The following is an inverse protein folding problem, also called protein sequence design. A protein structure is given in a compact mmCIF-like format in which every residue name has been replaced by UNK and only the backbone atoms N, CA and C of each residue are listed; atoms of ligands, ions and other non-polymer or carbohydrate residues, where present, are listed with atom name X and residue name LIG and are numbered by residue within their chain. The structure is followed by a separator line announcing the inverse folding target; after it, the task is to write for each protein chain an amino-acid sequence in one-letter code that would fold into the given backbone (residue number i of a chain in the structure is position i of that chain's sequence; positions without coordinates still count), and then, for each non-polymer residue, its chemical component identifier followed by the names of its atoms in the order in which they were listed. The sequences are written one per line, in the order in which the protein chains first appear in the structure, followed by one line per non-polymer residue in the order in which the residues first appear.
data_IF_669008229224
#
_entry.id   IF_669008229224
#
_cell.length_a   1.000
_cell.length_b   1.000
_cell.length_c   1.000
_cell.angle_alpha   90.00
_cell.angle_beta   90.00
_cell.angle_gamma   90.00
#
_symmetry.space_group_name_H-M   'P 1'
#
loop_
_entity.id
_entity.type
_entity.pdbx_description
1 polymer ?
#
# COMPACT_ATOMS: atom_id res chain seq x y z
N UNK A 1 -5.90 4.93 -5.26
CA UNK A 1 -6.26 6.73 -4.75
C UNK A 1 -5.30 7.55 -5.79
N UNK A 2 -5.69 7.62 -6.92
CA UNK A 2 -5.42 8.19 -8.26
C UNK A 2 -4.90 9.69 -8.07
N UNK A 3 -6.56 10.35 -7.07
CA UNK A 3 -6.69 11.73 -7.31
C UNK A 3 -5.27 11.96 -6.31
N UNK A 4 -5.14 11.03 -5.35
CA UNK A 4 -3.64 11.61 -4.29
C UNK A 4 -2.09 11.76 -5.14
N UNK A 5 -2.66 9.87 -5.85
CA UNK A 5 -0.88 10.02 -6.74
C UNK A 5 -0.86 11.27 -7.49
N UNK A 6 -1.70 11.91 -8.03
CA UNK A 6 -1.82 12.94 -9.24
C UNK A 6 -1.40 14.51 -8.76
N UNK A 7 -2.50 14.79 -7.30
CA UNK A 7 -1.51 15.44 -6.50
C UNK A 7 -0.42 15.58 -5.46
N UNK A 8 0.34 14.05 -5.73
CA UNK A 8 1.85 14.02 -5.18
C UNK A 8 2.88 14.26 -6.33
N UNK A 9 2.34 13.56 -7.68
CA UNK A 9 3.07 14.10 -8.81
C UNK A 9 3.95 15.54 -8.92
N UNK A 10 2.48 16.92 -8.87
CA UNK A 10 2.04 17.82 -9.00
C UNK A 10 3.27 18.72 -7.61
N UNK A 11 3.77 18.34 -6.49
CA UNK A 11 4.02 18.53 -5.66
C UNK A 11 5.78 18.08 -5.36
N UNK A 12 6.56 19.93 -5.01
CA UNK A 12 7.91 19.67 -4.48
C UNK A 12 8.43 18.55 -4.04
N UNK A 13 8.24 17.96 -4.40
CA UNK A 13 8.72 16.59 -2.60
C UNK A 13 9.98 15.70 -3.24
N UNK A 14 10.66 15.14 -2.66
CA UNK A 14 11.64 14.43 -3.15
C UNK A 14 11.72 13.12 -2.18
N UNK A 15 12.84 12.18 -2.27
CA UNK A 15 13.04 11.03 -1.36
C UNK A 15 12.43 10.57 -0.68
N UNK A 16 11.10 10.09 -1.19
CA UNK A 16 10.08 9.52 -0.26
C UNK A 16 10.57 8.13 -0.29
N UNK A 17 9.99 7.64 0.57
CA UNK A 17 10.16 5.94 0.81
C UNK A 17 8.33 5.60 0.26
N UNK A 18 8.63 4.86 -0.34
CA UNK A 18 7.02 3.93 -0.70
C UNK A 18 6.88 2.63 -0.48
N UNK A 19 5.76 1.86 0.33
CA UNK A 19 5.19 0.89 0.51
C UNK A 19 4.40 0.57 -0.06
N UNK A 20 3.74 -0.29 -0.78
CA UNK A 20 3.17 -0.51 -2.23
C UNK A 20 3.52 -1.92 -2.45
N UNK A 21 2.18 -2.81 -3.25
CA UNK A 21 2.62 -3.77 -3.18
C UNK A 21 3.40 -4.27 -5.00
N UNK A 22 3.17 -3.05 -5.52
CA UNK A 22 4.24 -2.51 -6.59
C UNK A 22 4.12 -0.92 -6.78
N UNK A 23 4.92 -1.23 -7.92
CA UNK A 23 5.36 0.71 -7.95
C UNK A 23 4.22 1.13 -9.59
N UNK A 24 3.51 0.71 -9.68
CA UNK A 24 2.47 0.97 -10.94
C UNK A 24 3.08 0.41 -12.23
N UNK A 25 2.38 0.70 -13.17
CA UNK A 25 2.58 0.13 -14.29
C UNK A 25 2.35 1.18 -15.89
N UNK A 26 3.09 1.02 -16.80
CA UNK A 26 2.92 1.70 -17.99
C UNK A 26 2.21 3.07 -17.77
N UNK A 27 3.24 3.97 -16.78
CA UNK A 27 2.79 6.12 -16.84
C UNK A 27 1.55 5.73 -15.91
N UNK A 28 1.16 4.79 -15.32
CA UNK A 28 -0.27 4.57 -14.70
C UNK A 28 0.28 4.24 -13.13
N UNK A 29 -0.41 4.60 -11.94
CA UNK A 29 -0.56 5.06 -10.50
C UNK A 29 1.31 5.57 -10.07
N UNK A 30 2.00 4.78 -9.01
CA UNK A 30 2.79 5.03 -8.93
C UNK A 30 4.13 5.24 -10.15
N UNK A 31 4.00 4.82 -10.86
CA UNK A 31 4.98 5.82 -12.06
C UNK A 31 5.14 7.03 -12.20
N UNK A 32 3.93 7.59 -12.00
CA UNK A 32 3.88 9.10 -12.49
C UNK A 32 4.75 9.73 -11.34
N UNK A 33 5.35 9.62 -10.36
CA UNK A 33 5.95 9.47 -8.98
C UNK A 33 7.58 9.05 -9.40
N UNK A 34 7.55 8.07 -9.49
CA UNK A 34 9.02 6.98 -9.89
C UNK A 34 9.47 7.94 -11.16
N UNK A 35 8.64 8.13 -12.28
CA UNK A 35 9.90 8.98 -13.52
C UNK A 35 10.16 10.33 -13.34
N UNK A 36 9.53 11.19 -12.18
CA UNK A 36 9.89 12.10 -12.06
C UNK A 36 11.14 12.39 -10.79
N UNK A 37 11.77 10.68 -10.53
CA UNK A 37 12.68 10.40 -9.36
C UNK A 37 12.41 11.27 -7.91
N UNK A 38 11.39 10.15 -7.40
CA UNK A 38 10.65 11.33 -6.28
C UNK A 38 11.07 10.15 -5.31
N UNK A 39 10.62 9.11 -5.56
CA UNK A 39 11.05 7.28 -4.87
C UNK A 39 12.39 7.54 -4.53
N UNK A 40 12.90 7.63 -3.40
CA UNK A 40 14.25 6.89 -3.28
C UNK A 40 14.30 5.99 -2.47
N UNK A 41 13.47 4.71 -1.78
CA UNK A 41 13.30 3.93 -1.53
C UNK A 41 12.10 3.21 -2.07
N UNK A 42 11.85 1.92 -2.11
CA UNK A 42 10.43 1.20 -2.19
C UNK A 42 10.44 -0.21 -1.61
N UNK A 43 9.36 -0.52 -0.92
CA UNK A 43 9.04 -1.83 -0.64
C UNK A 43 8.28 -2.55 -0.82
N UNK A 44 8.29 -4.20 -1.89
CA UNK A 44 7.07 -4.07 -2.47
C UNK A 44 7.55 -5.87 -2.57
N UNK A 45 6.23 -6.12 -3.23
CA UNK A 45 6.38 -7.21 -3.24
C UNK A 45 6.56 -8.12 -4.84
N UNK A 46 6.29 -7.22 -5.64
CA UNK A 46 6.17 -7.07 -7.04
C UNK A 46 7.35 -5.88 -7.80
N UNK A 47 7.84 -6.79 -8.79
CA UNK A 47 8.98 -5.32 -9.19
C UNK A 47 8.49 -5.49 -11.02
N UNK A 48 8.05 -6.95 -11.64
CA UNK A 48 7.93 -7.35 -12.62
C UNK A 48 6.97 -6.32 -13.57
N UNK A 49 7.19 -6.44 -14.72
CA UNK A 49 6.61 -5.69 -15.57
C UNK A 49 6.51 -3.85 -15.65
N UNK A 50 7.65 -3.23 -14.84
CA UNK A 50 8.04 -1.87 -15.32
C UNK A 50 9.02 -1.37 -15.36
N UNK A 51 9.43 -1.19 -16.44
CA UNK A 51 10.48 -1.34 -17.45
C UNK A 51 11.45 0.42 -16.63
N UNK A 52 10.78 1.35 -16.58
CA UNK A 52 11.23 2.43 -15.46
C UNK A 52 11.56 2.11 -14.09
N UNK A 53 11.05 1.42 -13.17
CA UNK A 53 11.69 0.71 -12.18
C UNK A 53 13.04 -0.42 -12.60
N UNK A 54 13.04 -1.17 -13.40
CA UNK A 54 14.21 -1.45 -13.34
C UNK A 54 15.49 -0.87 -14.12
N UNK A 55 14.89 0.12 -14.56
CA UNK A 55 16.01 1.16 -15.34
C UNK A 55 16.69 1.88 -14.10
N UNK A 56 15.74 2.16 -13.09
CA UNK A 56 16.07 2.78 -12.01
C UNK A 56 16.87 2.28 -10.97
N UNK A 57 16.16 1.05 -10.73
CA UNK A 57 17.19 -0.28 -10.14
C UNK A 57 18.89 -0.90 -10.35
N UNK A 58 19.00 -0.45 -11.88
CA UNK A 58 20.25 -0.82 -12.64
C UNK A 58 21.14 0.63 -12.44
N UNK A 59 20.49 1.12 -12.76
CA UNK A 59 20.99 2.90 -12.27
C UNK A 59 21.28 2.89 -11.28
N UNK A 60 20.73 2.43 -9.80
CA UNK A 60 21.36 2.65 -8.39
C UNK A 60 20.64 3.93 -7.84
N UNK A 61 19.27 4.36 -8.79
CA UNK A 61 18.69 5.50 -8.42
C UNK A 61 17.53 5.22 -7.44
N UNK A 62 17.40 3.86 -6.97
CA UNK A 62 16.53 3.54 -6.23
C UNK A 62 16.81 2.41 -5.45
N UNK A 63 16.41 2.49 -4.34
CA UNK A 63 16.87 1.32 -3.54
C UNK A 63 15.51 0.17 -3.35
N UNK A 64 15.46 -0.81 -3.62
CA UNK A 64 14.00 -1.54 -3.66
C UNK A 64 14.20 -2.98 -2.85
N UNK A 65 13.73 -2.74 -1.65
CA UNK A 65 13.48 -4.01 -1.03
C UNK A 65 12.32 -4.94 -1.29
N UNK A 66 12.65 -6.05 -1.84
CA UNK A 66 11.32 -7.29 -2.12
C UNK A 66 11.32 -7.57 -1.21
N UNK A 67 10.18 -7.72 -0.67
CA UNK A 67 9.10 -8.40 0.34
C UNK A 67 8.16 -9.40 -0.04
N UNK A 68 8.34 -10.67 0.02
CA UNK A 68 7.29 -11.60 -0.02
C UNK A 68 5.81 -11.59 0.46
N UNK A 69 4.91 -11.12 -0.18
CA UNK A 69 3.26 -11.16 -0.39
C UNK A 69 2.76 -11.11 0.96
N UNK A 70 2.95 -11.95 1.61
CA UNK A 70 2.28 -12.38 2.93
C UNK A 70 2.78 -11.64 3.88
N UNK A 71 4.53 -11.95 4.06
CA UNK A 71 5.31 -10.84 4.92
C UNK A 71 4.62 -9.63 4.93
N UNK A 72 4.96 -9.45 3.41
CA UNK A 72 5.10 -7.69 3.60
C UNK A 72 3.56 -7.26 3.84
N UNK A 73 2.15 -7.85 3.52
CA UNK A 73 0.77 -7.75 4.42
C UNK A 73 1.29 -7.73 5.61
N UNK A 74 1.27 -8.86 6.20
CA UNK A 74 2.04 -8.84 8.11
C UNK A 74 2.50 -7.88 9.20
N UNK A 75 3.97 -7.56 8.23
CA UNK A 75 4.60 -6.26 8.56
C UNK A 75 3.98 -5.09 8.35
N UNK A 76 2.50 -4.50 7.70
CA UNK A 76 2.20 -3.46 7.67
C UNK A 76 1.28 -3.74 8.82
N UNK A 77 0.57 -4.89 9.09
CA UNK A 77 -0.35 -5.26 10.33
C UNK A 77 0.34 -5.49 11.18
N UNK A 78 1.39 -5.67 11.29
CA UNK A 78 2.13 -5.54 12.96
C UNK A 78 2.77 -4.31 12.94
N UNK A 79 2.50 -3.34 12.31
CA UNK A 79 2.48 -1.94 12.52
C UNK A 79 1.95 -1.08 13.02
N UNK A 80 0.31 -1.38 12.40
CA UNK A 80 -1.06 -1.06 13.01
C UNK A 80 -1.42 -1.62 14.20
N UNK A 81 -0.80 -3.33 14.60
CA UNK A 81 -1.54 -3.49 15.58
C UNK A 81 -0.52 -3.16 17.22
N UNK A 82 1.26 -2.59 17.10
CA UNK A 82 1.78 -2.29 17.75
C UNK A 82 2.21 -3.44 17.83
N UNK A 83 2.58 -4.68 17.06
CA UNK A 83 3.23 -5.91 17.03
C UNK A 83 5.33 -5.46 16.74
N UNK A 84 5.78 -5.72 17.85
CA UNK A 84 7.32 -4.71 17.33
C UNK A 84 8.36 -5.78 16.45
N UNK A 85 7.61 -7.08 16.25
CA UNK A 85 8.23 -8.13 14.94
C UNK A 85 7.76 -9.51 15.02
N UNK A 86 7.87 -10.16 14.48
CA UNK A 86 7.15 -11.73 14.35
C UNK A 86 8.09 -12.70 13.38
N UNK A 87 8.56 -13.96 13.83
CA UNK A 87 8.89 -14.93 13.12
C UNK A 87 8.21 -15.49 12.03
N UNK A 88 8.95 -15.44 10.82
CA UNK A 88 8.30 -16.53 9.09
C UNK A 88 9.50 -17.20 9.16
N UNK A 89 8.60 -19.07 8.63
CA UNK A 89 9.48 -19.48 7.88
C UNK A 89 9.63 -18.79 5.91
N UNK A 90 9.00 -17.72 6.15
CA UNK A 90 8.91 -17.52 4.61
C UNK A 90 10.70 -16.53 4.41
N UNK A 91 11.09 -17.07 3.16
CA UNK A 91 12.25 -16.87 3.18
C UNK A 91 13.60 -17.10 3.87
N UNK A 92 13.55 -17.82 4.82
CA UNK A 92 14.38 -18.72 5.05
C UNK A 92 15.31 -19.33 4.42
N UNK A 93 16.86 -19.10 5.16
CA UNK A 93 17.94 -19.63 3.94
C UNK A 93 17.66 -19.37 2.42
N UNK A 94 16.88 -18.05 1.64
CA UNK A 94 17.07 -17.15 0.96
C UNK A 94 17.98 -15.96 1.12
N UNK A 95 18.06 -15.49 -0.07
CA UNK A 95 18.66 -14.29 0.06
C UNK A 95 17.83 -12.95 1.20
N UNK A 96 16.61 -13.31 1.19
CA UNK A 96 15.60 -12.17 2.06
C UNK A 96 15.81 -12.86 3.51
N UNK A 97 17.08 -13.72 3.66
CA UNK A 97 17.44 -13.70 5.22
C UNK A 97 18.73 -13.35 5.87
N UNK A 98 18.85 -12.48 4.73
CA UNK A 98 20.22 -12.16 4.89
C UNK A 98 20.50 -10.49 6.19
N UNK A 99 21.20 -10.59 6.97
CA UNK A 99 21.39 -9.43 7.77
C UNK A 99 20.01 -9.64 9.17
N UNK A 100 18.83 -10.62 9.08
CA UNK A 100 17.76 -10.87 10.06
C UNK A 100 18.32 -11.96 11.13
N UNK A 101 18.00 -11.42 11.64
CA UNK A 101 18.44 -12.83 13.28
C UNK A 101 17.19 -13.74 12.56
N UNK A 102 17.76 -14.92 12.72
CA UNK A 102 17.11 -16.36 12.46
C UNK A 102 16.88 -17.06 13.61
N UNK A 103 15.44 -18.08 14.02
CA UNK A 103 15.59 -18.86 15.21
C UNK A 103 14.94 -20.24 14.48
N UNK A 104 14.90 -21.36 15.60
CA UNK A 104 14.21 -22.79 14.94
C UNK A 104 13.26 -22.86 16.01
N UNK A 105 11.81 -23.11 15.30
CA UNK A 105 11.02 -23.57 16.00
C UNK A 105 10.76 -25.05 15.78
N UNK A 106 9.50 -25.33 15.54
CA UNK A 106 9.29 -26.48 13.76
C UNK A 106 10.13 -26.44 12.67
N UNK A 107 10.29 -25.21 12.53
CA UNK A 107 11.52 -24.81 11.12
C UNK A 107 12.05 -23.64 11.64
N UNK A 108 13.20 -23.68 10.55
CA UNK A 108 13.80 -22.40 10.19
C UNK A 108 12.78 -21.35 10.26
N UNK A 109 12.92 -20.23 10.90
CA UNK A 109 12.53 -18.73 10.96
C UNK A 109 13.21 -17.25 10.79
N UNK A 110 13.12 -16.42 10.08
CA UNK A 110 13.62 -14.80 10.49
C UNK A 110 12.51 -13.97 10.98
N UNK A 111 13.22 -13.24 11.46
CA UNK A 111 12.55 -12.29 12.27
C UNK A 111 12.10 -11.09 11.33
N UNK A 112 10.92 -10.82 11.14
CA UNK A 112 10.53 -9.21 10.30
C UNK A 112 10.02 -8.27 11.23
N UNK A 113 10.48 -7.35 10.80
CA UNK A 113 10.32 -6.25 11.51
C UNK A 113 8.59 -5.38 11.07
N UNK A 114 8.08 -4.19 11.76
CA UNK A 114 6.68 -3.78 11.11
C UNK A 114 7.33 -2.83 10.08
N UNK A 115 6.31 -2.59 9.04
CA UNK A 115 6.50 -1.50 8.08
C UNK A 115 5.46 -0.07 8.67
N UNK A 116 6.16 0.74 9.61
CA UNK A 116 5.61 1.73 9.88
C UNK A 116 5.52 2.43 8.98
N UNK A 117 4.63 4.25 8.30
CA UNK A 117 4.58 5.15 7.55
C UNK A 117 4.04 6.16 8.42
N UNK A 118 4.74 7.23 7.63
CA UNK A 118 4.36 8.88 8.07
C UNK A 118 2.88 9.04 7.29
N UNK A 119 2.47 8.56 6.20
CA UNK A 119 0.70 8.45 5.50
C UNK A 119 0.73 7.25 4.76
N UNK A 120 -0.59 7.01 5.22
CA UNK A 120 -1.51 5.84 4.55
C UNK A 120 -2.38 6.44 3.34
N UNK A 121 -2.24 6.45 1.83
CA UNK A 121 -3.05 6.96 0.66
C UNK A 121 -3.71 5.96 0.54
N UNK A 122 -5.22 5.75 0.57
CA UNK A 122 -6.25 4.91 0.58
C UNK A 122 -7.39 5.09 -0.30
N UNK A 123 -7.81 4.47 -1.25
CA UNK A 123 -9.23 4.81 -1.61
C UNK A 123 -10.26 3.64 -1.15
N UNK A 124 -11.33 4.47 -0.80
CA UNK A 124 -12.45 3.63 -0.18
C UNK A 124 -14.29 3.82 -1.28
N UNK A 125 -14.71 2.85 -1.06
CA UNK A 125 -16.04 3.11 -2.27
C UNK A 125 -16.72 4.49 -1.32
N UNK A 126 -17.16 4.15 -0.02
CA UNK A 126 -18.23 4.81 0.85
C UNK A 126 -17.08 5.59 2.22
N UNK A 127 -17.33 6.77 2.68
CA UNK A 127 -17.11 7.20 3.67
C UNK A 127 -18.41 7.82 4.37
N UNK A 128 -18.57 7.61 5.51
CA UNK A 128 -19.13 8.73 6.82
C UNK A 128 -18.69 10.35 7.21
N UNK A 129 -19.40 11.05 7.79
CA UNK A 129 -18.72 12.38 8.29
C UNK A 129 -17.23 12.07 9.26
N UNK A 130 -17.58 10.62 10.22
CA UNK A 130 -16.85 10.51 11.19
C UNK A 130 -15.52 9.34 10.82
N UNK A 131 -15.39 9.43 9.36
CA UNK A 131 -14.74 8.96 9.15
C UNK A 131 -14.67 6.99 8.81
N UNK A 132 -15.83 6.64 8.87
CA UNK A 132 -15.66 4.64 8.79
C UNK A 132 -15.90 4.62 7.38
N UNK A 133 -15.25 3.93 6.87
CA UNK A 133 -15.39 3.17 5.52
C UNK A 133 -15.78 2.18 4.93
N UNK A 134 -16.23 1.77 4.09
CA UNK A 134 -16.99 0.62 3.01
C UNK A 134 -15.67 0.68 1.88
N UNK A 135 -15.70 -0.37 1.66
CA UNK A 135 -14.80 -0.86 0.28
C UNK A 135 -15.48 -1.85 -0.52
N UNK A 136 -16.17 -1.63 -1.65
CA UNK A 136 -16.73 -2.61 -2.87
C UNK A 136 -15.86 -3.58 -3.12
N UNK A 137 -16.38 -5.15 -2.44
CA UNK A 137 -15.55 -6.09 -2.74
C UNK A 137 -14.05 -6.26 -2.38
N UNK A 138 -12.87 -6.88 -3.79
CA UNK A 138 -11.76 -7.20 -3.74
C UNK A 138 -10.79 -5.38 -3.09
N UNK A 139 -11.56 -4.93 -3.33
CA UNK A 139 -10.99 -3.22 -3.52
C UNK A 139 -10.61 -3.25 -1.97
N UNK A 140 -11.31 -3.47 -0.83
CA UNK A 140 -10.68 -3.20 0.36
C UNK A 140 -9.08 -3.65 0.43
N UNK A 141 -8.72 -4.79 0.16
CA UNK A 141 -7.18 -4.81 -0.39
C UNK A 141 -6.69 -4.83 1.23
N UNK A 142 -4.95 -4.09 1.07
CA UNK A 142 -4.80 -4.07 2.53
C UNK A 142 -4.69 -2.78 2.88
N UNK A 143 -6.26 -1.66 1.82
CA UNK A 143 -6.45 -0.55 2.68
C UNK A 143 -6.70 -0.44 4.50
N UNK A 144 -7.32 -1.64 5.23
CA UNK A 144 -7.47 -1.24 6.72
C UNK A 144 -6.29 -1.47 6.80
N UNK A 145 -5.39 -2.56 6.55
CA UNK A 145 -3.93 -2.51 7.35
C UNK A 145 -3.13 -1.06 7.21
N UNK A 146 -3.01 -0.62 5.69
CA UNK A 146 -2.81 0.24 5.46
C UNK A 146 -2.72 1.64 6.43
N UNK A 147 -4.30 1.36 6.77
CA UNK A 147 -4.74 2.77 7.59
C UNK A 147 -4.61 2.93 9.09
N UNK A 148 -4.43 1.57 10.01
CA UNK A 148 -3.66 1.53 11.12
C UNK A 148 -2.24 1.50 11.43
N UNK A 149 -1.75 1.23 9.82
CA UNK A 149 -0.05 1.40 10.16
C UNK A 149 0.82 2.40 9.84
N UNK A 150 -0.14 3.75 9.65
CA UNK A 150 -0.27 5.04 9.41
C UNK A 150 -0.40 6.39 10.25
N UNK A 151 0.85 6.94 10.57
CA UNK A 151 0.60 8.12 11.78
C UNK A 151 -1.24 9.11 10.97
N UNK A 152 -1.19 9.18 9.61
CA UNK A 152 -1.76 9.70 9.13
C UNK A 152 -2.40 9.40 8.21
N UNK A 153 -3.96 8.54 8.03
CA UNK A 153 -4.77 7.98 6.71
C UNK A 153 -5.49 9.33 6.12
N UNK A 154 -5.27 9.41 4.64
CA UNK A 154 -6.29 10.11 3.61
C UNK A 154 -6.49 9.40 3.00
N UNK A 155 -7.92 9.29 2.96
CA UNK A 155 -8.69 8.71 2.06
C UNK A 155 -9.68 9.64 0.56
N UNK A 156 -9.44 8.75 -0.14
CA UNK A 156 -9.96 9.73 -1.64
C UNK A 156 -11.30 8.60 -1.75
N UNK A 157 -12.55 9.00 -2.02
CA UNK A 157 -13.61 8.38 -1.65
C UNK A 157 -14.49 8.27 -2.80
N UNK A 158 -15.21 7.41 -3.36
CA UNK A 158 -16.24 7.96 -4.58
C UNK A 158 -18.04 8.64 -4.30
N UNK A 159 -18.12 8.15 -2.97
CA UNK A 159 -19.37 8.53 -2.58
C UNK A 159 -19.19 9.30 -0.76
N UNK A 160 -19.19 10.02 -0.74
CA UNK A 160 -19.68 10.50 0.79
C UNK A 160 -21.09 10.14 1.12
N UNK A 161 -21.27 9.64 2.28
CA UNK A 161 -22.64 9.27 2.37
C UNK A 161 -23.13 10.25 4.44
N UNK A 162 -24.35 10.16 4.24
CA UNK A 162 -24.98 10.42 5.59
C UNK A 162 -24.25 9.76 7.24
N UNK A 163 -24.20 9.97 8.17
CA UNK A 163 -23.65 9.44 9.14
C UNK A 163 -25.28 7.97 9.22
N UNK A 164 -25.13 6.76 9.45
CA UNK A 164 -25.54 6.02 9.63
C UNK A 164 -25.87 4.99 8.66
N UNK A 165 -25.61 5.49 7.23
CA UNK A 165 -25.91 5.27 5.66
C UNK A 165 -24.83 4.07 5.53
N UNK A 166 -23.41 3.79 6.49
CA UNK A 166 -22.95 2.85 6.52
C UNK A 166 -23.49 1.94 7.34
N UNK A 167 -24.08 0.96 7.32
CA UNK A 167 -24.11 -0.33 9.32
C UNK A 167 -22.93 -0.51 10.09
N UNK A 168 -23.44 -0.34 10.89
CA UNK A 168 -21.87 -0.62 12.08
C UNK A 168 -21.34 -2.14 11.40
N UNK A 169 -22.15 -2.90 11.20
CA UNK A 169 -21.25 -4.22 11.04
C UNK A 169 -21.11 -4.01 10.06
N UNK A 170 -21.19 -3.15 8.72
CA UNK A 170 -20.64 -3.20 7.50
C UNK A 170 -19.17 -2.31 7.51
N UNK A 171 -19.31 -1.77 8.44
CA UNK A 171 -18.21 -0.69 8.20
C UNK A 171 -16.47 -1.71 8.65
N UNK A 172 -15.64 -1.48 7.26
CA UNK A 172 -14.60 -1.80 7.21
C UNK A 172 -13.38 -1.23 7.53
N UNK A 173 -13.64 0.09 7.94
CA UNK A 173 -12.42 0.63 8.94
C UNK A 173 -13.23 1.75 9.69
N UNK A 174 -12.53 1.72 10.50
CA UNK A 174 -13.12 2.98 11.63
C UNK A 174 -12.67 4.12 11.50
N UNK A 175 -13.34 5.02 12.03
CA UNK A 175 -13.52 6.18 11.90
C UNK A 175 -11.89 6.60 12.55
N UNK A 176 -11.32 6.54 13.42
CA UNK A 176 -10.36 6.51 14.34
C UNK A 176 -9.33 6.41 13.45
N UNK A 177 -9.37 5.82 12.80
CA UNK A 177 -8.06 5.39 11.65
C UNK A 177 -7.96 6.55 10.65
N UNK A 178 -8.79 7.56 10.65
CA UNK A 178 -8.72 8.73 9.01
C UNK A 178 -8.70 9.84 9.75
N UNK A 179 -7.62 10.20 8.90
CA UNK A 179 -7.75 12.05 9.27
C UNK A 179 -8.15 12.75 8.79
N UNK A 180 -8.08 12.36 6.90
CA UNK A 180 -8.38 13.36 5.87
C UNK A 180 -9.49 12.37 4.89
N UNK A 181 -10.30 12.51 4.43
CA UNK A 181 -11.01 12.54 3.51
C UNK A 181 -11.73 13.63 2.47
N UNK A 182 -11.85 13.22 1.09
CA UNK A 182 -12.61 13.84 0.03
C UNK A 182 -12.95 12.89 -0.78
N UNK A 183 -14.06 13.70 -1.68
CA UNK A 183 -14.57 13.06 -2.83
C UNK A 183 -13.64 13.42 -3.99
N UNK A 184 -13.02 12.45 -4.35
CA UNK A 184 -12.27 12.31 -5.59
C UNK A 184 -13.14 12.43 -6.83
N UNK A 185 -12.64 12.57 -7.86
CA UNK A 185 -13.06 13.28 -9.32
C UNK A 185 -12.68 12.15 -10.25
N UNK A 186 -13.10 12.32 -11.82
CA UNK A 186 -12.91 11.39 -12.70
C UNK A 186 -12.09 10.20 -12.60
N UNK A 187 -12.36 9.43 -12.11
CA UNK A 187 -12.09 7.79 -12.27
C UNK A 187 -12.14 7.93 -13.32
N UNK A 188 -10.91 7.10 -13.71
CA UNK A 188 -10.63 6.44 -15.04
C UNK A 188 -9.69 4.82 -14.85
N UNK A 189 -10.52 4.03 -14.92
CA UNK A 189 -10.03 2.43 -14.81
C UNK A 189 -9.05 2.09 -15.73
N UNK A 190 -8.08 2.97 -15.90
CA UNK A 190 -7.15 2.57 -16.98
C UNK A 190 -6.19 1.44 -16.81
N UNK A 191 -6.25 0.77 -15.70
CA UNK A 191 -5.10 -0.22 -15.52
C UNK A 191 -6.42 -1.65 -15.61
N UNK A 192 -7.44 -1.88 -15.16
CA UNK A 192 -8.60 -3.01 -15.75
C UNK A 192 -9.38 -2.83 -16.77
N UNK A 193 -8.63 -4.00 -17.68
CA UNK A 193 -9.50 -4.07 -18.79
C UNK A 193 -10.15 -5.36 -18.83
N UNK A 194 -11.44 -5.57 -18.11
CA UNK A 194 -12.44 -6.81 -17.84
C UNK A 194 -12.45 -7.64 -19.28
N UNK A 195 -11.33 -8.31 -19.79
CA UNK A 195 -12.11 -9.04 -21.04
C UNK A 195 -12.65 -10.30 -20.51
N UNK A 196 -14.38 -10.64 -20.74
CA UNK A 196 -14.86 -11.44 -20.12
C UNK A 196 -14.74 -12.78 -21.90
N UNK A 197 -14.60 -13.92 -21.16
CA UNK A 197 -14.03 -15.18 -22.61
C UNK A 197 -15.16 -14.85 -23.47
N UNK A 198 -15.20 -14.35 -24.74
CA UNK A 198 -16.87 -14.52 -25.47
C UNK A 198 -17.10 -13.44 -26.19
N UNK A 199 -16.56 -12.20 -25.86
CA UNK A 199 -16.38 -10.61 -26.60
C UNK A 199 -15.59 -10.43 -27.38
#
# INVERSE_FOLDING_TARGET
AENCIDALSEMDIKDLTVISNNIGNSGRGLVKILIQHKIKKAYCSYVGGNPDLEKQMLAKEIEVELVPQGTFSERIRAAGMGIRGFYTPTGAGTLVAEGKEARTFDRPCILELPLHADFAIIKAQKADPYGNLWFKETARNFSPLMAMAAKTTVVEVEELVELGDIPPEDVHVAGIFVQRIFKGSNYKNDIEFLKVKGE
#
